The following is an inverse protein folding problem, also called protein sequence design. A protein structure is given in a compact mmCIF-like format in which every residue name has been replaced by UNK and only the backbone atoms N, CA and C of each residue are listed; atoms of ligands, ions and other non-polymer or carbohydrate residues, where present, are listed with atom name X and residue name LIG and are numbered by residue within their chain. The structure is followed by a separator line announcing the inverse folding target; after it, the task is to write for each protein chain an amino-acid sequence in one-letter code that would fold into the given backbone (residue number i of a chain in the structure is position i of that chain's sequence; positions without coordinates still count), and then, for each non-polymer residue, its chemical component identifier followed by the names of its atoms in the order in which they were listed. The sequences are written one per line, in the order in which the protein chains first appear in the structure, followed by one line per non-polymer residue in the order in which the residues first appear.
data_IF_853784434770
#
_entry.id   IF_853784434770
#
_cell.length_a   1.000
_cell.length_b   1.000
_cell.length_c   1.000
_cell.angle_alpha   90.00
_cell.angle_beta   90.00
_cell.angle_gamma   90.00
#
_symmetry.space_group_name_H-M   'P 1'
#
loop_
_entity.id
_entity.type
_entity.pdbx_description
1 polymer ?
#
# COMPACT_ATOMS: atom_id res chain seq x y z
N UNK A 1 16.89 51.14 -9.32
CA UNK A 1 17.35 50.35 -8.34
C UNK A 1 15.97 49.36 -7.70
N UNK A 2 15.28 49.27 -8.04
CA UNK A 2 14.18 47.85 -8.43
C UNK A 2 14.38 46.60 -9.70
N UNK A 3 15.05 46.91 -10.28
CA UNK A 3 15.64 46.20 -11.59
C UNK A 3 16.63 45.03 -11.00
N UNK A 4 17.40 45.71 -10.02
CA UNK A 4 18.91 45.12 -10.00
C UNK A 4 18.45 44.22 -8.88
N UNK A 5 17.39 44.32 -7.94
CA UNK A 5 16.99 43.97 -6.91
C UNK A 5 16.33 42.48 -7.56
N UNK A 6 15.35 43.10 -8.52
CA UNK A 6 14.81 41.74 -9.25
C UNK A 6 16.06 40.52 -10.14
N UNK A 7 17.14 42.14 -10.67
CA UNK A 7 18.21 40.68 -11.33
C UNK A 7 19.14 39.87 -10.60
N UNK A 8 19.52 40.31 -9.25
CA UNK A 8 20.07 39.85 -7.93
C UNK A 8 18.91 38.57 -7.50
N UNK A 9 17.80 38.63 -7.23
CA UNK A 9 17.12 37.42 -6.49
C UNK A 9 16.83 36.63 -7.63
N UNK A 10 16.87 36.82 -8.52
CA UNK A 10 16.60 35.83 -10.42
C UNK A 10 17.77 35.04 -9.92
N UNK A 11 19.01 35.84 -10.37
CA UNK A 11 20.64 35.23 -10.44
C UNK A 11 20.81 33.89 -8.84
N UNK A 12 20.36 34.96 -7.81
CA UNK A 12 20.50 34.21 -6.42
C UNK A 12 19.50 33.42 -6.47
N UNK A 13 18.33 33.15 -6.62
CA UNK A 13 17.31 32.24 -6.69
C UNK A 13 17.71 30.98 -7.96
N UNK A 14 18.64 31.02 -8.78
CA UNK A 14 18.90 30.11 -9.73
C UNK A 14 19.92 29.43 -9.28
N UNK A 15 20.86 29.47 -8.12
CA UNK A 15 21.54 29.09 -7.79
C UNK A 15 21.48 28.07 -6.27
N UNK A 16 20.67 29.10 -5.99
CA UNK A 16 20.11 28.45 -4.47
C UNK A 16 19.20 27.68 -4.37
N UNK A 17 18.88 26.62 -5.03
CA UNK A 17 17.77 25.76 -5.00
C UNK A 17 17.87 24.48 -3.42
N UNK A 18 16.72 24.60 -3.00
CA UNK A 18 16.33 23.69 -1.57
C UNK A 18 16.74 24.55 -0.58
N UNK A 19 17.16 23.44 0.52
CA UNK A 19 17.84 23.73 1.61
C UNK A 19 18.85 24.41 1.81
N UNK A 20 19.49 24.99 0.68
CA UNK A 20 20.78 25.83 0.82
C UNK A 20 20.24 27.09 0.87
N UNK A 21 19.25 27.88 0.26
CA UNK A 21 18.68 29.20 0.84
C UNK A 21 17.94 29.70 1.96
N UNK A 22 17.85 28.71 2.84
CA UNK A 22 17.45 29.05 4.36
C UNK A 22 18.82 29.37 5.06
N UNK A 23 19.75 28.12 4.91
CA UNK A 23 20.68 28.23 5.37
C UNK A 23 21.58 29.69 4.74
N UNK A 24 21.51 30.00 3.91
CA UNK A 24 22.69 30.78 3.39
C UNK A 24 22.27 31.84 4.34
N UNK A 25 20.51 32.20 4.07
CA UNK A 25 19.95 33.73 4.90
C UNK A 25 20.35 33.56 6.74
N UNK A 26 20.08 32.85 7.21
CA UNK A 26 20.68 32.57 8.48
C UNK A 26 21.86 32.54 8.83
N UNK A 27 22.92 32.14 8.04
CA UNK A 27 24.41 32.73 8.00
C UNK A 27 24.80 34.26 7.72
N UNK A 28 23.92 34.44 6.87
CA UNK A 28 24.76 36.36 6.60
C UNK A 28 23.43 37.50 7.56
N UNK A 29 22.46 36.66 7.95
CA UNK A 29 21.71 37.44 9.11
C UNK A 29 22.69 37.51 9.94
N UNK A 30 23.03 36.18 10.59
CA UNK A 30 23.51 36.18 11.53
C UNK A 30 25.06 36.79 12.06
N UNK A 31 26.13 37.01 10.48
CA UNK A 31 27.37 37.16 10.79
C UNK A 31 27.09 39.29 10.25
N UNK A 32 26.51 39.47 9.50
CA UNK A 32 26.12 40.87 9.60
C UNK A 32 26.04 41.56 10.96
N UNK A 33 25.02 41.10 11.26
CA UNK A 33 24.11 41.25 12.66
C UNK A 33 25.27 41.51 13.98
N UNK A 34 25.95 40.15 13.69
CA UNK A 34 26.84 40.34 14.95
C UNK A 34 27.73 41.65 14.75
N UNK A 35 28.81 41.52 13.57
CA UNK A 35 29.46 42.49 13.28
C UNK A 35 28.93 44.05 13.62
N UNK A 36 27.33 44.34 12.88
CA UNK A 36 26.92 45.53 13.37
C UNK A 36 26.70 45.80 15.04
N UNK A 37 26.41 44.50 15.55
CA UNK A 37 26.22 44.85 17.37
C UNK A 37 27.54 44.83 18.03
N UNK A 38 28.50 44.16 17.06
CA UNK A 38 29.70 44.84 18.02
C UNK A 38 30.52 46.17 17.76
N UNK A 39 29.89 46.56 16.05
CA UNK A 39 30.22 47.62 16.18
C UNK A 39 29.91 49.22 17.14
N UNK A 40 28.45 48.99 17.19
CA UNK A 40 27.47 50.03 17.62
C UNK A 40 26.86 49.69 19.25
N UNK A 41 27.45 48.52 20.06
CA UNK A 41 27.55 48.40 21.29
C UNK A 41 28.25 48.97 21.92
N UNK A 42 28.55 49.50 23.47
CA UNK A 42 29.60 49.66 23.70
C UNK A 42 30.67 49.00 24.19
N UNK A 43 31.85 49.57 24.50
CA UNK A 43 32.89 48.68 24.65
C UNK A 43 33.33 47.63 25.74
N UNK A 44 32.98 46.43 25.30
CA UNK A 44 33.02 45.52 26.35
C UNK A 44 31.81 44.96 27.22
N UNK A 45 30.64 45.43 26.29
CA UNK A 45 29.04 44.68 26.16
C UNK A 45 29.18 42.79 26.07
N UNK A 46 28.36 42.73 27.11
CA UNK A 46 28.38 41.43 27.10
C UNK A 46 27.98 40.75 25.85
N UNK A 47 26.79 41.17 25.25
CA UNK A 47 26.30 40.42 24.45
C UNK A 47 27.12 40.54 23.13
N UNK A 48 28.31 41.47 22.24
CA UNK A 48 28.65 41.68 21.34
C UNK A 48 30.05 40.51 21.10
N UNK A 49 29.89 40.22 22.76
CA UNK A 49 30.89 38.53 22.55
C UNK A 49 30.42 37.70 22.13
N UNK A 50 31.79 37.15 21.15
CA UNK A 50 31.36 35.74 20.33
C UNK A 50 30.58 34.97 21.19
N UNK A 51 30.67 34.22 22.46
CA UNK A 51 30.63 33.56 23.30
C UNK A 51 28.63 33.63 23.66
N UNK A 52 28.69 34.65 23.69
CA UNK A 52 27.02 35.23 24.33
C UNK A 52 26.53 35.35 22.68
N UNK A 53 26.74 36.44 21.87
CA UNK A 53 26.22 36.20 20.39
C UNK A 53 25.27 35.38 20.04
N UNK A 54 26.06 34.15 19.52
CA UNK A 54 25.09 33.25 19.42
C UNK A 54 24.27 32.97 19.70
N UNK A 55 23.81 32.75 21.17
CA UNK A 55 23.19 32.49 21.99
C UNK A 55 22.16 33.34 21.74
N UNK A 56 21.89 34.82 22.04
CA UNK A 56 21.51 36.21 21.95
C UNK A 56 20.48 36.01 20.49
N UNK A 57 21.18 35.42 19.00
CA UNK A 57 20.88 35.37 18.24
C UNK A 57 19.56 34.15 18.00
N UNK A 58 20.14 33.08 18.20
CA UNK A 58 18.92 31.99 18.53
C UNK A 58 18.33 32.10 19.57
N UNK A 59 17.77 32.63 20.41
CA UNK A 59 16.99 33.09 21.08
C UNK A 59 16.26 33.66 21.32
N UNK A 60 16.69 35.28 19.78
CA UNK A 60 15.55 36.11 19.58
C UNK A 60 15.27 35.85 18.02
N UNK A 61 15.74 34.84 17.09
CA UNK A 61 15.74 34.44 16.03
C UNK A 61 14.12 33.23 15.77
N UNK A 62 14.53 32.04 17.38
CA UNK A 62 13.30 31.66 17.56
C UNK A 62 12.35 32.20 18.41
N UNK A 63 12.22 33.42 19.14
CA UNK A 63 11.01 33.93 19.42
C UNK A 63 11.03 33.76 20.76
N UNK A 64 11.87 33.02 21.84
CA UNK A 64 11.95 32.92 22.76
C UNK A 64 12.19 33.95 23.64
N UNK A 65 13.00 34.71 23.46
CA UNK A 65 13.50 35.73 24.05
C UNK A 65 14.06 35.95 25.77
N UNK A 66 14.34 35.33 26.55
CA UNK A 66 14.62 34.85 27.56
C UNK A 66 15.30 36.32 28.24
N UNK A 67 15.64 37.57 27.65
CA UNK A 67 16.51 39.04 28.48
C UNK A 67 17.53 38.90 29.09
N UNK A 68 18.04 37.80 29.02
CA UNK A 68 19.32 38.00 29.47
C UNK A 68 20.62 38.44 28.80
N UNK A 69 20.11 38.25 27.23
CA UNK A 69 21.34 39.55 26.61
C UNK A 69 20.57 40.30 25.57
N UNK A 70 20.38 41.56 26.01
CA UNK A 70 20.13 42.29 25.15
C UNK A 70 20.51 43.53 24.53
N UNK A 71 20.40 44.43 23.39
CA UNK A 71 21.28 45.67 23.04
C UNK A 71 20.52 46.64 24.17
N UNK A 72 21.44 47.59 24.53
CA UNK A 72 21.58 48.54 25.03
C UNK A 72 21.78 50.13 24.72
N UNK A 73 22.00 50.10 23.43
CA UNK A 73 22.39 51.55 22.61
C UNK A 73 21.16 51.71 21.81
N UNK A 74 20.70 52.75 21.24
CA UNK A 74 19.82 53.02 20.42
C UNK A 74 20.02 52.50 18.77
N UNK A 75 21.25 52.37 18.64
CA UNK A 75 21.78 51.84 17.34
C UNK A 75 21.65 50.05 17.20
N UNK A 76 21.70 49.94 18.57
CA UNK A 76 21.34 48.77 18.49
C UNK A 76 20.38 47.94 18.62
N UNK A 77 19.15 48.36 19.23
CA UNK A 77 18.18 48.36 18.65
C UNK A 77 17.38 47.87 17.70
N UNK A 78 18.06 48.87 16.22
CA UNK A 78 18.06 48.73 15.38
C UNK A 78 18.69 47.55 14.63
N UNK A 79 19.79 46.99 14.95
CA UNK A 79 20.28 45.97 14.99
C UNK A 79 19.70 44.77 15.45
N UNK A 80 18.88 44.77 16.41
CA UNK A 80 18.38 43.63 17.54
C UNK A 80 16.92 43.42 16.17
N UNK A 81 16.78 45.20 16.17
CA UNK A 81 15.39 44.86 15.02
C UNK A 81 15.46 44.12 13.90
N UNK A 82 16.26 43.93 13.24
CA UNK A 82 17.26 43.39 12.28
C UNK A 82 17.46 41.67 12.25
N UNK A 83 17.92 41.61 13.44
CA UNK A 83 17.80 39.91 13.88
C UNK A 83 16.41 39.67 14.07
N UNK A 84 15.43 40.11 14.82
CA UNK A 84 14.14 39.42 14.86
C UNK A 84 13.74 39.52 13.37
N UNK A 85 13.78 40.60 12.42
CA UNK A 85 13.25 40.17 11.30
C UNK A 85 13.48 39.16 10.28
N UNK A 86 14.85 39.69 10.37
CA UNK A 86 15.86 38.24 9.72
C UNK A 86 15.29 36.51 9.88
N UNK A 87 14.86 36.65 11.95
CA UNK A 87 14.87 35.30 11.76
C UNK A 87 13.96 34.53 11.65
N UNK A 88 12.67 35.69 11.64
CA UNK A 88 10.91 35.36 11.18
C UNK A 88 11.29 34.83 9.14
N UNK A 89 11.89 35.97 8.86
CA UNK A 89 12.09 35.48 7.33
C UNK A 89 12.62 33.95 7.40
N UNK A 90 14.00 33.94 7.77
CA UNK A 90 14.13 32.48 8.24
C UNK A 90 13.79 31.30 8.58
N UNK A 91 12.56 31.42 9.23
CA UNK A 91 12.09 30.26 9.82
C UNK A 91 10.93 30.11 9.09
N UNK A 92 10.22 31.29 8.36
CA UNK A 92 9.62 31.05 7.38
C UNK A 92 9.76 30.31 6.56
N UNK A 93 11.04 30.37 5.57
CA UNK A 93 11.68 29.76 4.65
C UNK A 93 11.94 28.26 5.23
N UNK A 94 12.04 28.11 6.18
CA UNK A 94 12.74 26.32 6.97
C UNK A 94 11.17 25.58 6.62
N UNK A 95 10.01 26.67 7.36
CA UNK A 95 8.98 25.51 7.45
C UNK A 95 8.27 25.42 6.29
N UNK A 96 8.22 26.40 5.28
CA UNK A 96 7.55 26.14 4.00
C UNK A 96 8.51 25.18 3.45
N UNK A 97 9.18 25.39 3.60
CA UNK A 97 10.69 24.00 2.82
C UNK A 97 9.85 22.55 3.25
N UNK A 98 10.02 22.82 4.36
CA UNK A 98 9.45 21.53 5.01
C UNK A 98 8.59 20.97 4.58
N UNK A 99 7.43 22.32 4.45
CA UNK A 99 6.12 21.95 3.97
C UNK A 99 6.11 21.31 2.77
N UNK A 100 6.79 21.96 1.79
CA UNK A 100 7.13 21.40 0.46
C UNK A 100 7.76 20.28 0.57
N UNK A 101 8.89 19.68 1.10
CA UNK A 101 9.46 18.52 1.05
C UNK A 101 8.33 17.08 1.22
N UNK A 102 7.62 17.52 2.57
CA UNK A 102 6.46 16.71 3.12
C UNK A 102 5.25 16.56 2.35
N UNK A 103 4.84 17.54 1.53
CA UNK A 103 3.57 17.29 0.54
C UNK A 103 4.54 16.54 -0.91
N UNK A 104 5.63 16.62 -1.41
CA UNK A 104 6.74 15.47 -2.19
C UNK A 104 6.35 14.49 -2.09
N UNK A 105 6.71 14.15 -1.12
CA UNK A 105 7.13 12.58 -0.73
C UNK A 105 5.51 12.21 -0.80
N UNK A 106 4.66 12.73 -0.02
CA UNK A 106 3.27 12.57 -0.18
C UNK A 106 2.77 12.10 -1.92
N UNK A 107 2.97 13.49 -2.12
CA UNK A 107 2.49 13.22 -3.80
C UNK A 107 2.97 12.09 -4.55
N UNK A 108 4.24 12.04 -4.66
CA UNK A 108 5.20 10.76 -4.97
C UNK A 108 4.35 9.69 -4.50
N UNK A 109 4.09 9.43 -3.38
CA UNK A 109 3.36 8.06 -3.42
C UNK A 109 1.63 7.76 -3.36
N UNK A 110 0.98 9.04 -3.47
CA UNK A 110 0.00 9.04 -4.15
C UNK A 110 -0.37 8.66 -5.64
N UNK A 111 0.64 9.14 -6.53
CA UNK A 111 0.86 8.87 -7.91
C UNK A 111 1.58 7.17 -8.28
N UNK A 112 2.04 6.41 -7.55
CA UNK A 112 2.57 5.54 -7.47
C UNK A 112 3.88 4.60 -7.91
N UNK A 113 4.62 6.58 -7.92
CA UNK A 113 5.94 5.97 -8.75
C UNK A 113 6.78 5.52 -7.58
N UNK A 114 6.73 5.35 -6.13
CA UNK A 114 7.82 5.01 -5.26
C UNK A 114 7.39 3.68 -5.13
N UNK A 115 8.94 2.67 -4.95
CA UNK A 115 8.50 1.85 -4.70
C UNK A 115 8.44 1.27 -3.33
N UNK A 116 8.09 0.12 -3.34
CA UNK A 116 7.12 -0.23 -2.03
C UNK A 116 8.06 -1.53 -1.27
N UNK A 117 7.61 -1.21 -0.21
CA UNK A 117 8.79 -2.50 0.59
C UNK A 117 7.75 -3.18 1.57
N UNK A 118 6.80 -4.58 0.88
CA UNK A 118 6.30 -4.88 1.56
C UNK A 118 6.55 -6.66 1.22
N UNK A 119 6.18 -7.25 1.80
CA UNK A 119 6.60 -8.99 1.85
C UNK A 119 5.07 -9.58 2.20
N UNK A 120 4.90 -11.18 1.73
CA UNK A 120 3.83 -11.68 2.36
C UNK A 120 2.31 -11.31 2.47
N UNK A 121 2.29 -10.56 0.87
CA UNK A 121 1.20 -9.42 0.87
C UNK A 121 0.92 -9.61 -0.50
N UNK A 122 -0.33 -9.29 -0.97
CA UNK A 122 -1.57 -9.59 -2.01
C UNK A 122 -1.01 -8.45 -3.05
N UNK A 123 -0.68 -8.99 -4.35
CA UNK A 123 -0.44 -7.59 -5.06
C UNK A 123 -1.85 -7.84 -6.53
N UNK A 124 -1.98 -6.69 -6.93
CA UNK A 124 -3.30 -6.80 -7.80
C UNK A 124 -2.82 -6.08 -8.87
N UNK A 125 -2.70 -6.43 -10.27
CA UNK A 125 -2.32 -6.30 -11.07
C UNK A 125 -3.46 -5.75 -12.16
N UNK A 126 -4.01 -4.36 -12.51
CA UNK A 126 -5.01 -3.87 -12.88
C UNK A 126 -5.95 -3.26 -11.96
N UNK A 127 -6.85 -1.77 -12.66
CA UNK A 127 -7.76 -1.10 -11.87
C UNK A 127 -8.59 -1.15 -13.09
N UNK A 128 -9.74 -1.49 -12.31
CA UNK A 128 -11.06 -1.10 -13.05
C UNK A 128 -12.53 -0.87 -12.37
N UNK A 129 -12.40 0.43 -11.97
CA UNK A 129 -13.35 1.27 -11.24
C UNK A 129 -14.67 0.25 -10.99
N UNK A 130 -15.09 0.79 -9.48
CA UNK A 130 -16.15 -0.13 -9.13
C UNK A 130 -16.22 -1.41 -8.70
N UNK A 131 -15.31 -2.09 -9.61
CA UNK A 131 -14.39 -3.53 -9.29
C UNK A 131 -13.54 -3.59 -8.38
N UNK A 132 -12.72 -2.87 -8.76
CA UNK A 132 -11.27 -3.52 -7.60
C UNK A 132 -11.39 -2.81 -6.20
N UNK A 133 -12.15 -2.10 -6.38
CA UNK A 133 -12.44 -1.44 -4.82
C UNK A 133 -13.52 -2.74 -4.24
N UNK A 134 -14.20 -3.38 -4.48
CA UNK A 134 -15.60 -4.00 -4.24
C UNK A 134 -14.37 -5.79 -4.20
N UNK A 135 -13.01 -5.59 -5.11
CA UNK A 135 -12.51 -6.91 -5.01
C UNK A 135 -11.48 -6.62 -2.99
N UNK A 136 -10.72 -5.32 -3.45
CA UNK A 136 -10.39 -4.81 -2.19
C UNK A 136 -10.74 -4.99 -0.85
N UNK A 137 -12.55 -4.56 -1.18
CA UNK A 137 -12.97 -4.78 0.31
C UNK A 137 -13.29 -6.35 1.13
N UNK A 138 -13.22 -6.88 -0.15
CA UNK A 138 -13.52 -8.36 0.46
C UNK A 138 -11.87 -8.85 0.34
N UNK A 139 -10.72 -8.70 0.21
CA UNK A 139 -9.66 -9.04 1.12
C UNK A 139 -9.42 -8.55 2.10
N UNK A 140 -9.74 -7.36 2.11
CA UNK A 140 -10.04 -6.87 3.87
C UNK A 140 -10.70 -7.26 4.76
N UNK A 141 -12.00 -7.75 4.38
CA UNK A 141 -13.10 -8.49 5.29
C UNK A 141 -12.33 -9.44 5.87
N UNK A 142 -11.71 -10.35 5.06
CA UNK A 142 -10.82 -11.72 5.40
C UNK A 142 -9.64 -11.89 6.04
N UNK A 143 -9.00 -10.61 5.69
CA UNK A 143 -7.53 -10.42 6.43
C UNK A 143 -6.95 -9.28 6.57
N UNK A 144 -6.27 -9.06 7.61
CA UNK A 144 -5.90 -7.31 7.12
C UNK A 144 -4.13 -7.61 6.36
N UNK A 145 -4.27 -8.44 5.38
CA UNK A 145 -2.62 -8.25 4.64
C UNK A 145 -2.59 -7.35 3.55
N UNK A 146 -1.71 -6.70 3.73
CA UNK A 146 -1.61 -5.56 2.63
C UNK A 146 -1.37 -5.73 1.49
N UNK A 147 -2.17 -4.73 0.73
CA UNK A 147 -2.21 -5.05 -0.64
C UNK A 147 -1.07 -3.97 -1.27
N UNK A 148 -0.71 -4.31 -2.77
CA UNK A 148 0.19 -3.47 -3.46
C UNK A 148 -0.96 -3.57 -4.92
N UNK A 149 -1.70 -2.52 -5.11
CA UNK A 149 -2.18 -2.15 -6.22
C UNK A 149 -1.73 -1.86 -6.96
N UNK A 150 -1.70 -2.24 -8.16
CA UNK A 150 -0.64 -1.56 -9.36
C UNK A 150 -2.02 -1.28 -10.74
N UNK A 151 -1.55 -0.19 -11.66
CA UNK A 151 -2.55 0.05 -12.28
C UNK A 151 -1.76 0.86 -13.41
N UNK A 152 -2.53 1.23 -14.88
CA UNK A 152 -1.58 1.64 -16.02
C UNK A 152 -1.57 3.30 -15.81
N UNK A 153 -0.78 3.42 -16.40
CA UNK A 153 -0.74 4.97 -16.46
C UNK A 153 -1.50 5.70 -16.43
N UNK A 154 -2.47 5.75 -17.02
CA UNK A 154 -4.40 6.36 -17.09
C UNK A 154 -4.24 6.45 -15.82
N UNK A 155 -4.51 5.90 -14.99
CA UNK A 155 -4.86 6.18 -13.51
C UNK A 155 -3.93 6.70 -12.68
N UNK A 156 -4.19 7.87 -13.03
CA UNK A 156 -3.43 9.41 -12.39
C UNK A 156 -2.80 9.16 -10.79
N UNK A 157 -3.90 8.46 -9.97
CA UNK A 157 -3.10 8.49 -8.62
C UNK A 157 -4.23 7.35 -8.02
N UNK A 158 -3.48 7.50 -6.71
CA UNK A 158 -4.05 6.25 -6.19
C UNK A 158 -5.57 6.25 -6.24
N UNK A 159 -6.85 5.19 -6.91
CA UNK A 159 -8.03 5.37 -7.04
C UNK A 159 -8.67 4.95 -5.22
N UNK A 160 -7.89 4.71 -4.22
CA UNK A 160 -8.61 4.25 -2.96
C UNK A 160 -7.23 4.93 -1.90
N UNK A 161 -7.03 6.36 -1.89
CA UNK A 161 -6.35 6.85 -1.13
C UNK A 161 -7.00 6.92 0.37
N UNK A 162 -7.99 6.32 0.66
CA UNK A 162 -8.55 6.65 2.00
C UNK A 162 -7.62 4.87 2.91
N UNK A 163 -7.57 4.16 2.16
CA UNK A 163 -7.38 2.92 2.26
C UNK A 163 -6.05 2.77 3.37
N UNK A 164 -5.25 2.85 4.31
CA UNK A 164 -4.13 2.73 4.55
C UNK A 164 -3.25 1.01 4.57
N UNK A 165 -3.99 0.25 3.60
CA UNK A 165 -3.71 -0.95 4.10
C UNK A 165 -2.95 -1.13 2.58
N UNK A 166 -3.60 -0.75 1.45
CA UNK A 166 -3.61 -0.25 -0.24
C UNK A 166 -2.16 0.48 0.16
N UNK A 167 -1.62 0.03 -0.75
CA UNK A 167 -0.68 0.55 -1.30
C UNK A 167 -0.06 0.69 -3.02
N UNK A 168 -0.38 1.88 -3.56
CA UNK A 168 -0.47 1.58 -5.11
C UNK A 168 0.99 1.82 -5.70
N UNK A 169 1.53 1.48 -6.70
CA UNK A 169 1.78 1.69 -7.81
C UNK A 169 1.22 1.76 -9.47
N UNK A 170 2.08 2.56 -9.89
CA UNK A 170 1.37 2.99 -11.84
C UNK A 170 2.65 2.65 -12.59
N UNK A 171 2.27 2.55 -13.69
CA UNK A 171 3.27 2.12 -14.80
C UNK A 171 2.59 1.52 -16.01
N UNK A 172 3.72 0.87 -16.64
CA UNK A 172 2.91 -0.73 -17.39
C UNK A 172 3.22 -1.44 -16.62
N UNK A 173 2.11 -2.21 -16.50
CA UNK A 173 1.92 -3.51 -15.81
C UNK A 173 2.49 -4.85 -16.66
N UNK A 174 3.27 -4.81 -17.79
CA UNK A 174 4.33 -5.47 -18.20
C UNK A 174 5.34 -5.40 -18.04
N UNK A 175 5.76 -4.48 -17.48
CA UNK A 175 7.26 -4.10 -17.09
C UNK A 175 8.10 -4.42 -16.01
N UNK A 176 8.88 -4.92 -15.94
CA UNK A 176 9.97 -5.75 -14.95
C UNK A 176 9.93 -4.56 -13.67
N UNK A 177 10.53 -2.87 -13.50
CA UNK A 177 10.38 -1.92 -13.13
C UNK A 177 9.31 -1.89 -12.07
N UNK A 178 7.62 -2.36 -12.54
CA UNK A 178 6.72 -2.24 -12.24
C UNK A 178 6.55 -3.11 -10.78
N UNK A 179 7.02 -4.36 -11.69
CA UNK A 179 7.17 -6.02 -10.61
C UNK A 179 8.12 -5.64 -9.34
N UNK A 180 8.82 -4.81 -9.75
CA UNK A 180 9.93 -4.99 -8.58
C UNK A 180 9.20 -3.47 -7.39
N UNK A 181 8.76 -2.42 -8.06
CA UNK A 181 8.55 -1.42 -7.37
C UNK A 181 6.99 -1.98 -6.33
N UNK A 182 6.27 -2.93 -7.28
CA UNK A 182 5.14 -3.54 -6.57
C UNK A 182 5.82 -4.74 -5.48
N UNK A 183 6.82 -5.24 -5.09
CA UNK A 183 7.45 -6.01 -4.84
C UNK A 183 6.91 -7.74 -5.19
N UNK A 184 6.56 -8.32 -5.95
CA UNK A 184 6.11 -9.27 -7.11
C UNK A 184 7.01 -10.32 -6.03
N UNK A 185 8.19 -9.79 -6.58
CA UNK A 185 9.17 -11.00 -5.71
C UNK A 185 8.74 -11.51 -4.52
N UNK A 186 8.99 -10.72 -3.71
CA UNK A 186 8.08 -10.99 -2.31
C UNK A 186 6.51 -11.49 -1.80
N UNK A 187 6.03 -11.32 -2.75
CA UNK A 187 4.39 -11.54 -2.92
C UNK A 187 4.08 -12.90 -2.48
N UNK A 188 3.09 -12.92 -1.71
CA UNK A 188 1.81 -14.44 -1.28
C UNK A 188 1.31 -14.72 -2.62
N UNK A 189 0.67 -13.88 -3.13
CA UNK A 189 -0.63 -14.23 -4.25
C UNK A 189 -0.83 -12.95 -5.04
N UNK A 190 -0.92 -13.36 -6.16
CA UNK A 190 -0.75 -12.28 -7.42
C UNK A 190 -2.36 -12.13 -7.97
N UNK A 191 -2.91 -11.23 -8.42
CA UNK A 191 -4.42 -10.89 -8.84
C UNK A 191 -4.10 -10.35 -10.28
N UNK A 192 -4.22 -11.08 -11.10
CA UNK A 192 -4.18 -10.79 -12.16
C UNK A 192 -5.77 -9.98 -12.98
N UNK A 193 -6.01 -8.89 -13.01
CA UNK A 193 -7.50 -8.40 -13.74
C UNK A 193 -6.88 -7.53 -15.10
N UNK A 194 -6.43 -7.72 -15.93
CA UNK A 194 -6.29 -6.98 -16.64
C UNK A 194 -7.62 -6.33 -17.86
N UNK A 195 -7.57 -5.29 -18.59
CA UNK A 195 -8.81 -4.83 -19.80
C UNK A 195 -9.41 -5.84 -20.65
N UNK A 196 -8.13 -6.58 -21.00
CA UNK A 196 -8.84 -7.77 -21.70
C UNK A 196 -7.96 -9.01 -21.63
N UNK A 197 -8.30 -10.08 -22.20
CA UNK A 197 -7.66 -11.46 -22.11
C UNK A 197 -5.75 -11.23 -22.22
N UNK A 198 -6.14 -10.77 -23.61
CA UNK A 198 -4.45 -10.10 -24.23
C UNK A 198 -3.49 -9.73 -23.04
N UNK A 199 -3.70 -8.73 -22.16
CA UNK A 199 -3.30 -8.04 -21.18
C UNK A 199 -3.08 -8.59 -20.20
N UNK A 200 -4.00 -9.53 -19.59
CA UNK A 200 -4.08 -10.54 -18.72
C UNK A 200 -3.13 -11.81 -19.31
N UNK A 201 -3.11 -12.32 -20.40
CA UNK A 201 -1.95 -12.75 -21.22
C UNK A 201 -0.72 -12.07 -20.92
N UNK A 202 -0.50 -11.15 -21.18
CA UNK A 202 0.56 -10.38 -21.06
C UNK A 202 1.29 -10.19 -19.34
N UNK A 203 0.60 -9.51 -18.41
CA UNK A 203 0.60 -9.45 -17.20
C UNK A 203 1.30 -10.53 -16.68
N UNK A 204 0.60 -11.72 -16.62
CA UNK A 204 0.78 -12.76 -16.12
C UNK A 204 2.23 -13.50 -16.59
N UNK A 205 2.90 -13.20 -18.05
CA UNK A 205 3.98 -13.67 -18.57
C UNK A 205 5.33 -12.91 -17.18
N UNK A 206 4.79 -11.37 -17.10
CA UNK A 206 5.86 -10.41 -16.31
C UNK A 206 6.01 -11.44 -14.89
N UNK A 207 4.62 -11.39 -14.59
CA UNK A 207 4.73 -12.11 -12.92
C UNK A 207 5.41 -13.17 -12.99
N UNK A 208 5.34 -14.23 -13.66
CA UNK A 208 5.86 -15.11 -13.89
C UNK A 208 7.61 -14.94 -13.82
N UNK A 209 8.13 -14.31 -14.92
CA UNK A 209 9.31 -13.76 -14.94
C UNK A 209 9.95 -13.13 -13.69
N UNK A 210 9.11 -12.30 -13.10
CA UNK A 210 9.71 -11.48 -11.62
C UNK A 210 9.54 -12.70 -10.48
N UNK A 211 9.02 -13.85 -10.50
CA UNK A 211 8.91 -14.62 -9.60
C UNK A 211 8.01 -16.09 -9.52
N UNK A 212 8.41 -16.69 -10.68
CA UNK A 212 8.23 -18.56 -10.97
C UNK A 212 7.25 -18.94 -9.94
N UNK A 213 6.62 -19.51 -10.26
CA UNK A 213 5.23 -20.35 -9.42
C UNK A 213 4.80 -19.32 -8.00
N UNK A 214 4.74 -18.50 -8.39
CA UNK A 214 3.97 -17.52 -7.07
C UNK A 214 1.93 -17.87 -7.81
N UNK A 215 1.36 -18.10 -6.59
CA UNK A 215 0.51 -18.18 -6.74
C UNK A 215 -0.52 -16.82 -7.16
N UNK A 216 -0.63 -17.45 -8.67
CA UNK A 216 -1.38 -16.68 -9.71
C UNK A 216 -3.04 -17.08 -9.54
N UNK A 217 -4.04 -15.71 -10.03
CA UNK A 217 -5.12 -15.50 -9.70
C UNK A 217 -5.57 -15.06 -11.08
N UNK A 218 -5.71 -15.49 -12.24
CA UNK A 218 -6.37 -14.48 -13.71
C UNK A 218 -7.21 -14.41 -13.88
N UNK A 219 -7.97 -13.18 -14.06
CA UNK A 219 -9.85 -13.15 -14.36
C UNK A 219 -9.72 -12.99 -15.87
N UNK A 220 -10.29 -13.68 -16.40
CA UNK A 220 -10.29 -14.07 -18.29
C UNK A 220 -11.57 -13.97 -18.34
N UNK A 221 -12.35 -13.31 -19.67
CA UNK A 221 -13.07 -12.91 -19.89
C UNK A 221 -14.01 -14.49 -20.74
N UNK A 222 -13.23 -14.38 -21.37
CA UNK A 222 -13.17 -16.13 -22.12
C UNK A 222 -12.06 -17.33 -21.33
N UNK A 223 -12.84 -18.02 -20.79
CA UNK A 223 -12.53 -19.26 -20.27
C UNK A 223 -11.63 -20.06 -21.17
N UNK A 224 -12.28 -20.19 -22.71
CA UNK A 224 -11.34 -20.77 -23.48
C UNK A 224 -10.18 -20.90 -23.79
N UNK A 225 -9.37 -19.33 -23.32
CA UNK A 225 -8.20 -19.13 -23.50
C UNK A 225 -7.27 -19.59 -22.08
N UNK A 226 -7.73 -20.26 -21.26
CA UNK A 226 -7.16 -20.66 -20.24
C UNK A 226 -5.57 -21.51 -20.47
N UNK A 227 -5.76 -22.12 -21.76
CA UNK A 227 -4.71 -22.94 -22.21
C UNK A 227 -3.62 -21.98 -22.71
N UNK A 228 -3.91 -20.74 -23.17
CA UNK A 228 -3.08 -20.20 -23.60
C UNK A 228 -1.94 -19.40 -21.89
N UNK A 229 -2.94 -19.69 -20.95
CA UNK A 229 -2.27 -19.01 -19.44
C UNK A 229 -1.39 -20.81 -18.90
N UNK A 230 -1.43 -21.05 -19.19
CA UNK A 230 -1.34 -22.67 -19.18
C UNK A 230 0.32 -22.66 -19.61
N UNK A 231 0.33 -22.24 -20.97
CA UNK A 231 1.64 -22.35 -21.46
C UNK A 231 2.81 -21.17 -20.62
N UNK A 232 2.37 -20.23 -20.18
CA UNK A 232 3.18 -19.71 -18.90
C UNK A 232 3.47 -20.12 -17.43
N UNK A 233 2.02 -20.96 -17.26
CA UNK A 233 2.51 -21.53 -15.82
C UNK A 233 0.86 -22.44 -15.61
N UNK A 234 1.56 -23.94 -15.64
CA UNK A 234 -0.06 -24.24 -14.95
C UNK A 234 -0.73 -24.29 -13.86
N UNK A 235 -0.07 -23.79 -12.85
CA UNK A 235 -0.12 -23.36 -11.23
C UNK A 235 -0.98 -21.93 -11.52
N UNK A 236 -1.46 -21.11 -12.56
CA UNK A 236 -2.02 -20.21 -13.06
C UNK A 236 -4.06 -20.31 -12.49
N UNK A 237 -4.24 -20.39 -11.41
CA UNK A 237 -5.55 -20.28 -11.21
C UNK A 237 -6.44 -19.08 -12.13
N UNK A 238 -7.05 -19.36 -13.33
CA UNK A 238 -8.12 -18.58 -14.19
C UNK A 238 -9.38 -18.78 -13.90
N UNK A 239 -10.18 -17.50 -13.40
CA UNK A 239 -11.24 -17.50 -12.97
C UNK A 239 -11.98 -17.05 -13.76
N UNK A 240 -13.08 -17.22 -14.29
CA UNK A 240 -14.16 -16.05 -15.30
C UNK A 240 -14.37 -14.68 -14.61
N UNK A 241 -14.14 -13.89 -15.30
CA UNK A 241 -14.72 -12.15 -15.60
C UNK A 241 -15.89 -12.22 -14.70
N UNK A 242 -16.76 -12.56 -15.19
CA UNK A 242 -17.94 -12.62 -14.68
C UNK A 242 -18.59 -13.95 -15.34
N UNK A 243 -19.64 -13.77 -14.30
CA UNK A 243 -20.63 -15.79 -14.38
C UNK A 243 -22.05 -15.42 -15.00
N UNK A 244 -21.98 -15.76 -16.82
CA UNK A 244 -23.38 -15.15 -17.19
C UNK A 244 -23.64 -16.87 -17.12
N UNK A 245 -23.90 -17.57 -16.68
CA UNK A 245 -24.52 -18.96 -15.84
C UNK A 245 -25.47 -19.05 -15.02
N UNK A 246 -24.85 -17.86 -14.48
CA UNK A 246 -26.01 -17.40 -12.78
C UNK A 246 -26.81 -16.72 -13.23
N UNK A 247 -27.10 -16.11 -14.04
CA UNK A 247 -28.39 -15.37 -15.29
C UNK A 247 -29.08 -16.68 -15.42
N UNK A 248 -28.53 -17.75 -15.68
CA UNK A 248 -29.51 -18.57 -16.05
C UNK A 248 -30.20 -19.56 -15.08
N UNK A 249 -29.16 -20.03 -13.84
CA UNK A 249 -29.57 -20.21 -12.87
C UNK A 249 -30.49 -19.55 -12.13
N UNK A 250 -30.18 -18.41 -11.95
CA UNK A 250 -31.52 -17.33 -11.38
C UNK A 250 -32.69 -17.16 -11.84
N UNK A 251 -32.90 -17.30 -13.63
CA UNK A 251 -33.95 -17.78 -13.83
C UNK A 251 -34.85 -19.13 -13.85
N UNK A 252 -33.90 -20.02 -13.57
CA UNK A 252 -34.44 -21.64 -13.03
C UNK A 252 -34.56 -21.60 -11.73
N UNK A 253 -33.72 -21.38 -11.09
CA UNK A 253 -33.81 -21.61 -9.66
C UNK A 253 -34.14 -19.88 -8.86
N UNK A 254 -35.36 -19.51 -9.30
CA UNK A 254 -35.16 -18.03 -8.28
C UNK A 254 -35.09 -17.97 -6.77
N UNK A 255 -33.72 -16.91 -6.59
CA UNK A 255 -33.21 -17.07 -5.43
C UNK A 255 -31.87 -17.37 -4.95
N UNK A 256 -31.22 -18.25 -5.92
CA UNK A 256 -30.09 -18.92 -5.96
C UNK A 256 -28.94 -17.76 -5.88
N UNK A 257 -29.13 -16.79 -6.36
CA UNK A 257 -27.87 -15.38 -6.66
C UNK A 257 -27.65 -15.01 -5.45
N UNK A 258 -28.81 -15.11 -4.86
CA UNK A 258 -28.85 -14.57 -2.96
C UNK A 258 -27.63 -15.78 -2.51
N UNK A 259 -28.35 -16.60 -2.84
CA UNK A 259 -27.40 -18.06 -1.89
C UNK A 259 -25.61 -17.91 -2.65
N UNK A 260 -25.58 -17.63 -3.73
CA UNK A 260 -24.12 -17.79 -4.19
C UNK A 260 -23.54 -16.63 -4.02
N UNK A 261 -24.15 -15.29 -3.81
CA UNK A 261 -23.66 -13.98 -3.27
C UNK A 261 -23.23 -13.91 -1.62
N UNK A 262 -24.20 -14.67 -0.98
CA UNK A 262 -23.85 -14.49 0.23
C UNK A 262 -22.52 -15.56 0.87
N UNK A 263 -22.61 -16.67 -0.03
CA UNK A 263 -21.16 -18.04 0.14
C UNK A 263 -19.92 -17.39 -0.35
N UNK A 264 -20.37 -15.94 -1.36
CA UNK A 264 -18.82 -15.80 -2.37
C UNK A 264 -18.25 -14.49 -1.23
N UNK A 265 -19.23 -13.93 -0.51
CA UNK A 265 -18.96 -12.63 0.05
C UNK A 265 -18.03 -12.57 1.71
N UNK A 266 -17.26 -12.27 1.83
CA UNK A 266 -16.54 -11.70 2.63
C UNK A 266 -17.28 -11.62 3.86
N UNK A 267 -17.28 -12.02 5.43
CA UNK A 267 -18.65 -11.65 6.20
C UNK A 267 -20.03 -12.17 6.24
N UNK A 268 -20.36 -12.95 4.83
CA UNK A 268 -21.56 -13.52 4.95
C UNK A 268 -21.91 -14.97 6.25
N UNK A 269 -23.04 -14.75 6.21
CA UNK A 269 -23.76 -16.05 7.13
C UNK A 269 -23.27 -17.13 6.96
N UNK A 270 -22.60 -17.39 5.37
CA UNK A 270 -21.59 -18.70 5.81
C UNK A 270 -20.46 -18.12 4.49
N UNK A 271 -19.52 -18.95 4.49
CA UNK A 271 -18.26 -18.75 3.42
C UNK A 271 -17.86 -20.08 2.96
N UNK A 272 -17.49 -20.05 2.17
CA UNK A 272 -16.87 -21.34 1.17
C UNK A 272 -15.14 -21.18 1.50
N UNK A 273 -14.91 -22.24 1.92
CA UNK A 273 -13.02 -22.36 2.47
C UNK A 273 -13.02 -23.58 2.37
N UNK A 274 -11.63 -23.91 1.72
CA UNK A 274 -10.63 -25.14 1.65
C UNK A 274 -10.20 -26.03 2.92
N UNK A 275 -9.91 -27.26 3.14
CA UNK A 275 -9.52 -27.85 4.35
C UNK A 275 -8.81 -29.22 3.75
N UNK A 276 -7.36 -28.96 3.53
CA UNK A 276 -6.50 -30.20 3.79
C UNK A 276 -6.39 -31.34 4.64
N UNK A 277 -7.13 -32.05 4.39
CA UNK A 277 -7.26 -33.46 5.78
C UNK A 277 -5.63 -33.85 6.10
N UNK A 278 -5.31 -33.63 7.55
CA UNK A 278 -3.76 -33.94 7.95
C UNK A 278 -3.72 -35.67 8.09
N UNK A 279 -2.60 -35.94 8.00
CA UNK A 279 -2.40 -37.51 8.12
C UNK A 279 -2.93 -38.16 9.73
N UNK A 280 -3.69 -38.90 9.67
CA UNK A 280 -4.33 -39.66 10.89
C UNK A 280 -5.84 -39.25 11.11
N UNK A 281 -6.12 -38.63 10.03
CA UNK A 281 -7.59 -38.06 10.32
C UNK A 281 -9.00 -38.48 10.64
N UNK A 282 -8.63 -40.38 10.50
CA UNK A 282 -9.58 -41.08 10.84
C UNK A 282 -10.76 -41.37 10.60
N UNK A 283 -11.10 -40.35 9.43
CA UNK A 283 -12.64 -40.79 8.39
C UNK A 283 -12.28 -42.05 7.20
N UNK A 284 -12.72 -42.89 7.34
CA UNK A 284 -12.94 -44.20 6.18
C UNK A 284 -13.64 -43.46 5.27
N UNK A 285 -14.84 -42.63 5.19
CA UNK A 285 -15.62 -42.79 3.83
C UNK A 285 -15.73 -40.58 3.88
N UNK A 286 -16.50 -40.39 3.27
CA UNK A 286 -17.34 -38.82 2.96
C UNK A 286 -17.88 -38.83 4.12
N UNK A 287 -18.91 -39.75 3.86
CA UNK A 287 -20.17 -39.74 5.14
C UNK A 287 -19.63 -39.62 6.13
N UNK A 288 -18.71 -40.23 7.04
CA UNK A 288 -18.02 -39.86 8.37
C UNK A 288 -17.53 -38.66 8.77
N UNK A 289 -16.90 -37.99 7.33
CA UNK A 289 -16.50 -36.53 7.46
C UNK A 289 -17.79 -35.52 7.81
N UNK A 290 -18.55 -35.72 6.78
CA UNK A 290 -19.72 -34.36 6.88
C UNK A 290 -20.36 -34.57 8.08
N UNK A 291 -20.57 -36.17 8.83
CA UNK A 291 -21.12 -36.24 9.92
C UNK A 291 -20.73 -35.74 10.84
N UNK A 292 -19.36 -35.62 11.22
CA UNK A 292 -18.22 -34.79 12.23
C UNK A 292 -18.54 -33.31 12.14
N UNK A 293 -18.07 -32.62 10.44
CA UNK A 293 -18.14 -31.62 10.03
C UNK A 293 -19.15 -30.84 10.84
N UNK A 294 -20.35 -31.38 10.03
CA UNK A 294 -22.18 -31.19 10.53
C UNK A 294 -22.20 -30.82 11.81
N UNK A 295 -22.16 -31.76 12.85
CA UNK A 295 -22.23 -32.08 13.54
C UNK A 295 -21.46 -30.89 15.08
N UNK A 296 -20.28 -31.24 14.64
CA UNK A 296 -18.97 -30.30 15.11
C UNK A 296 -19.28 -28.89 15.21
N UNK A 297 -19.20 -28.46 13.99
CA UNK A 297 -18.26 -27.44 13.08
C UNK A 297 -20.03 -26.13 12.39
N UNK A 298 -21.23 -26.99 12.06
CA UNK A 298 -22.16 -26.48 11.57
C UNK A 298 -21.73 -26.69 9.79
N UNK A 299 -20.89 -27.30 9.31
CA UNK A 299 -20.12 -27.19 8.19
C UNK A 299 -20.53 -28.32 6.71
N UNK A 300 -20.82 -27.54 6.06
CA UNK A 300 -21.01 -28.60 5.04
C UNK A 300 -20.41 -28.88 3.72
N UNK A 301 -19.68 -29.82 3.48
CA UNK A 301 -19.02 -30.09 2.26
C UNK A 301 -19.68 -30.23 1.82
N UNK A 302 -18.72 -29.83 0.44
CA UNK A 302 -19.61 -29.59 -0.99
C UNK A 302 -18.72 -30.62 -2.02
N UNK A 303 -17.47 -30.14 -1.78
CA UNK A 303 -16.15 -31.56 -3.03
C UNK A 303 -15.43 -31.77 -2.34
N UNK A 304 -14.70 -32.98 -3.10
CA UNK A 304 -13.39 -33.45 -2.28
C UNK A 304 -12.23 -33.35 -3.32
N UNK A 305 -11.05 -33.02 -3.60
CA UNK A 305 -10.03 -32.98 -4.39
C UNK A 305 -9.22 -34.17 -3.80
N UNK A 306 -8.67 -34.94 -5.00
CA UNK A 306 -7.65 -36.12 -4.12
C UNK A 306 -6.75 -35.96 -5.24
N UNK A 307 -5.95 -36.97 -5.58
CA UNK A 307 -5.33 -37.59 -6.66
C UNK A 307 -5.54 -37.50 -8.04
N UNK A 308 -7.15 -38.30 -8.06
CA UNK A 308 -7.97 -38.59 -9.10
C UNK A 308 -8.60 -37.21 -9.81
N UNK A 309 -8.57 -36.32 -8.88
CA UNK A 309 -9.66 -34.79 -9.42
C UNK A 309 -10.27 -34.38 -8.28
N UNK A 310 -11.54 -33.47 -8.61
CA UNK A 310 -12.15 -32.73 -8.15
C UNK A 310 -13.61 -33.75 -8.43
N UNK A 311 -14.32 -33.91 -6.87
CA UNK A 311 -15.53 -34.44 -7.08
C UNK A 311 -16.76 -33.90 -6.06
N UNK A 312 -17.96 -33.11 -6.97
CA UNK A 312 -18.39 -32.31 -6.17
C UNK A 312 -19.48 -33.40 -5.78
N UNK A 313 -20.41 -32.82 -4.96
CA UNK A 313 -21.61 -33.61 -4.19
C UNK A 313 -21.13 -35.57 -4.09
N UNK A 314 -19.85 -35.13 -3.28
CA UNK A 314 -19.43 -36.93 -2.99
C UNK A 314 -20.73 -38.02 -2.48
N UNK A 315 -20.77 -38.82 -3.28
CA UNK A 315 -21.28 -39.99 -2.45
C UNK A 315 -21.22 -40.35 -0.89
N UNK A 316 -21.85 -40.62 -0.32
CA UNK A 316 -21.43 -41.35 0.89
C UNK A 316 -20.28 -42.18 1.38
N UNK A 317 -20.28 -42.63 1.08
CA UNK A 317 -19.09 -43.85 0.68
C UNK A 317 -17.89 -43.62 0.41
N UNK A 318 -17.71 -42.59 -0.66
CA UNK A 318 -16.50 -42.12 -1.01
C UNK A 318 -15.46 -42.18 -0.30
N UNK A 319 -14.44 -43.31 -0.41
CA UNK A 319 -13.10 -42.97 0.68
C UNK A 319 -12.46 -41.51 0.39
N UNK A 320 -11.64 -41.42 2.03
CA UNK A 320 -11.73 -40.15 2.22
C UNK A 320 -9.70 -40.78 2.15
N UNK A 321 -8.77 -40.37 1.09
CA UNK A 321 -7.55 -40.23 1.53
C UNK A 321 -6.78 -39.27 2.21
N UNK A 322 -5.33 -39.32 3.01
CA UNK A 322 -4.67 -38.37 3.54
C UNK A 322 -4.19 -37.43 2.75
N UNK A 323 -4.41 -36.35 2.93
CA UNK A 323 -4.00 -35.04 1.99
C UNK A 323 -4.88 -34.29 1.11
N UNK A 324 -6.19 -35.47 1.32
CA UNK A 324 -7.37 -34.66 0.39
C UNK A 324 -7.60 -33.08 0.91
N UNK A 325 -8.15 -32.68 -0.09
CA UNK A 325 -8.78 -31.19 0.49
C UNK A 325 -9.77 -31.27 0.13
N UNK A 326 -10.65 -31.20 0.93
CA UNK A 326 -12.24 -30.33 1.06
C UNK A 326 -12.83 -29.35 0.94
N UNK A 327 -13.87 -28.80 0.16
CA UNK A 327 -14.37 -27.94 -0.08
C UNK A 327 -15.74 -28.29 0.86
N UNK A 328 -15.63 -26.41 1.39
CA UNK A 328 -16.93 -26.87 2.61
C UNK A 328 -17.60 -25.36 2.52
N UNK A 329 -18.95 -25.46 3.02
CA UNK A 329 -19.63 -24.20 3.50
C UNK A 329 -19.61 -23.94 5.17
N UNK A 330 -19.23 -22.99 5.68
CA UNK A 330 -19.54 -22.95 7.47
C UNK A 330 -18.99 -21.25 7.76
N UNK A 331 -19.65 -21.03 8.59
CA UNK A 331 -19.76 -19.88 9.22
C UNK A 331 -17.93 -19.55 9.93
N UNK A 332 -17.10 -20.44 10.28
CA UNK A 332 -15.80 -19.93 10.20
C UNK A 332 -14.82 -21.02 9.52
N UNK A 333 -13.38 -20.70 9.81
CA UNK A 333 -12.55 -21.59 9.11
C UNK A 333 -12.25 -22.78 9.65
N UNK A 334 -12.28 -24.01 9.41
CA UNK A 334 -11.52 -24.52 10.81
C UNK A 334 -9.93 -24.97 10.43
N UNK A 335 -9.19 -24.88 11.51
CA UNK A 335 -7.83 -25.24 11.23
C UNK A 335 -7.70 -27.03 11.21
N UNK A 336 -6.90 -27.30 10.39
CA UNK A 336 -6.03 -28.88 10.52
C UNK A 336 -6.05 -29.68 11.58
N UNK A 337 -5.80 -28.76 12.54
CA UNK A 337 -5.17 -29.71 13.93
C UNK A 337 -6.84 -29.86 14.75
N UNK A 338 -7.74 -29.47 14.60
CA UNK A 338 -9.01 -29.20 15.18
C UNK A 338 -9.72 -30.81 14.96
N UNK A 339 -9.75 -31.09 13.72
CA UNK A 339 -10.08 -32.85 12.98
C UNK A 339 -9.02 -33.63 14.11
N UNK A 340 -7.95 -33.37 14.55
CA UNK A 340 -7.43 -34.68 15.37
C UNK A 340 -7.47 -34.58 17.12
N UNK A 341 -8.47 -33.28 17.26
CA UNK A 341 -8.03 -33.07 18.82
C UNK A 341 -9.45 -33.77 19.05
N UNK A 342 -10.38 -34.90 18.97
CA UNK A 342 -11.38 -35.73 18.84
C UNK A 342 -11.04 -36.84 18.92
N UNK A 343 -10.46 -37.76 19.79
CA UNK A 343 -9.99 -39.21 20.37
C UNK A 343 -10.47 -38.91 21.88
#
# INVERSE_FOLDING_TARGET
MFFLIARLSRLVGSRLHGWRLPLVVIVLVFLTSWLAMALVEPAGSEIAAPGNYWWYFVVTAATVGYGDFFPVSTAGHVVGSYVIVGGIVTLTLLFTRLADYLQSVRGKRRRGVVALELADHVVVLGYLAGRTERMLAELHAENATPIALCAWDDVGENPVPEDPVVSFVRGDLTNVDVMDRACVGRARTVIVDGRDDNETLAIAVAVEHAKPGVHTVAALRDLGRRDNLRYVNQGIACVQWHMPTLITEEALDPGITEVYSDLMSAGGRGNTYSLRLPAGHGFSAFGDCQTHLGRRFGATVLAIRDGEGLTVSPAWDTPLAEGSTLYYVGRARIAPRELLATR
#
